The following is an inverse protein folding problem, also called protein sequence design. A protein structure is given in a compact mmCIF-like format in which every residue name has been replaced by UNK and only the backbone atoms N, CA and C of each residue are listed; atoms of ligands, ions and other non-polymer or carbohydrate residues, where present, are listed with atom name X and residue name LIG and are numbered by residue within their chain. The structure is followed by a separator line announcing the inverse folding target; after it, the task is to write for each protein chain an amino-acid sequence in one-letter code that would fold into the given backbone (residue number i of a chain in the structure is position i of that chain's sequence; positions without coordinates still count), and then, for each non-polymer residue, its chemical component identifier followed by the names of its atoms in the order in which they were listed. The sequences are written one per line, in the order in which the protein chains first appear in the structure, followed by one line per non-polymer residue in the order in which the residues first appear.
data_IF_711568232300
#
_entry.id   IF_711568232300
#
_cell.length_a   1.000
_cell.length_b   1.000
_cell.length_c   1.000
_cell.angle_alpha   90.00
_cell.angle_beta   90.00
_cell.angle_gamma   90.00
#
_symmetry.space_group_name_H-M   'P 1'
#
loop_
_entity.id
_entity.type
_entity.pdbx_description
1 polymer ?
#
# COMPACT_ATOMS: atom_id res chain seq x y z
N UNK A 1 -72.59 -64.22 2.54
CA UNK A 1 -71.44 -64.18 1.95
C UNK A 1 -71.91 -63.07 0.34
N UNK A 2 -71.29 -62.19 0.72
CA UNK A 2 -70.36 -61.66 -0.88
C UNK A 2 -68.97 -60.80 0.16
N UNK A 3 -67.81 -61.03 -0.23
CA UNK A 3 -66.77 -60.12 0.35
C UNK A 3 -66.44 -59.48 -1.02
N UNK A 4 -65.74 -58.28 -1.21
CA UNK A 4 -64.86 -57.81 -2.35
C UNK A 4 -64.72 -56.95 -3.26
N UNK A 5 -64.28 -55.32 -3.08
CA UNK A 5 -63.33 -55.48 -4.10
C UNK A 5 -62.73 -54.38 -3.40
N UNK A 6 -60.99 -54.29 -3.17
CA UNK A 6 -60.30 -53.42 -2.82
C UNK A 6 -59.62 -53.37 -4.49
N UNK A 7 -60.07 -51.66 -4.60
CA UNK A 7 -59.13 -51.05 -5.78
C UNK A 7 -57.75 -51.22 -5.83
N UNK A 8 -57.28 -51.67 -6.62
CA UNK A 8 -55.68 -51.62 -7.42
C UNK A 8 -55.31 -50.37 -7.29
N UNK A 9 -54.14 -49.87 -6.35
CA UNK A 9 -53.67 -48.17 -6.41
C UNK A 9 -52.55 -48.45 -7.38
N UNK A 10 -52.56 -48.39 -8.56
CA UNK A 10 -51.48 -47.95 -9.42
C UNK A 10 -50.18 -47.21 -9.23
N UNK A 11 -48.99 -47.71 -8.54
CA UNK A 11 -47.88 -46.97 -8.47
C UNK A 11 -47.04 -47.39 -9.50
N UNK A 12 -47.53 -46.14 -10.46
CA UNK A 12 -46.24 -45.67 -11.69
C UNK A 12 -45.40 -45.10 -11.04
N UNK A 13 -43.66 -46.65 -11.34
CA UNK A 13 -42.45 -46.82 -11.68
C UNK A 13 -42.18 -45.32 -12.48
N UNK A 14 -41.44 -44.53 -11.96
CA UNK A 14 -41.49 -43.59 -13.17
C UNK A 14 -39.63 -44.35 -13.39
N UNK A 15 -39.27 -44.16 -14.69
CA UNK A 15 -37.88 -44.50 -15.32
C UNK A 15 -37.33 -43.40 -14.39
N UNK A 16 -36.12 -43.75 -14.16
CA UNK A 16 -35.25 -42.81 -13.49
C UNK A 16 -34.60 -42.81 -15.23
N UNK A 17 -34.39 -41.33 -15.91
CA UNK A 17 -34.20 -40.70 -17.07
C UNK A 17 -32.64 -40.19 -16.54
N UNK A 18 -31.81 -41.00 -17.17
CA UNK A 18 -30.04 -40.28 -16.61
C UNK A 18 -29.73 -38.89 -16.77
N UNK A 19 -30.82 -38.23 -17.15
CA UNK A 19 -30.57 -36.68 -16.96
C UNK A 19 -30.26 -36.05 -16.04
N UNK A 20 -30.61 -36.54 -14.89
CA UNK A 20 -30.12 -36.34 -13.48
C UNK A 20 -28.51 -36.35 -13.66
N UNK A 21 -28.05 -37.17 -14.19
CA UNK A 21 -26.40 -36.86 -14.12
C UNK A 21 -25.99 -35.89 -14.82
N UNK A 22 -26.33 -35.46 -15.47
CA UNK A 22 -25.61 -34.28 -16.71
C UNK A 22 -26.01 -33.49 -15.76
N UNK A 23 -27.49 -32.74 -14.98
CA UNK A 23 -27.82 -31.86 -14.10
C UNK A 23 -26.99 -31.68 -13.28
N UNK A 24 -26.28 -32.60 -12.73
CA UNK A 24 -25.36 -32.20 -11.45
C UNK A 24 -23.73 -31.97 -11.99
N UNK A 25 -23.52 -32.65 -13.35
CA UNK A 25 -22.27 -32.10 -13.79
C UNK A 25 -22.45 -30.85 -14.06
N UNK A 26 -23.26 -30.33 -14.86
CA UNK A 26 -23.58 -29.15 -15.24
C UNK A 26 -23.21 -27.82 -14.21
N UNK A 27 -24.11 -28.52 -13.12
CA UNK A 27 -24.22 -27.48 -11.60
C UNK A 27 -22.68 -27.62 -10.82
N UNK A 28 -22.09 -28.66 -11.14
CA UNK A 28 -20.63 -28.36 -10.54
C UNK A 28 -19.69 -27.83 -11.56
N UNK A 29 -19.80 -27.68 -12.96
CA UNK A 29 -19.15 -26.89 -13.68
C UNK A 29 -19.33 -25.92 -13.40
N UNK A 30 -20.61 -25.05 -13.16
CA UNK A 30 -21.18 -23.83 -13.34
C UNK A 30 -20.59 -23.20 -12.00
N UNK A 31 -20.44 -24.20 -10.91
CA UNK A 31 -19.97 -23.72 -9.68
C UNK A 31 -18.17 -23.83 -9.35
N UNK A 32 -17.54 -24.54 -10.36
CA UNK A 32 -16.19 -24.01 -10.46
C UNK A 32 -15.80 -23.05 -11.05
N UNK A 33 -16.41 -22.95 -12.41
CA UNK A 33 -15.69 -21.71 -13.17
C UNK A 33 -16.56 -20.00 -11.84
N UNK A 34 -17.52 -20.49 -11.66
CA UNK A 34 -17.74 -19.28 -10.11
C UNK A 34 -16.55 -19.07 -9.04
N UNK A 35 -16.22 -20.53 -8.66
CA UNK A 35 -15.38 -20.20 -7.86
C UNK A 35 -14.26 -19.41 -8.06
N UNK A 36 -13.67 -20.01 -9.34
CA UNK A 36 -12.13 -19.31 -9.96
C UNK A 36 -12.29 -18.21 -10.75
N UNK A 37 -13.72 -17.36 -10.64
CA UNK A 37 -13.54 -16.14 -10.83
C UNK A 37 -13.52 -15.08 -9.40
N UNK A 38 -14.14 -16.03 -8.58
CA UNK A 38 -14.47 -15.16 -7.46
C UNK A 38 -12.89 -15.36 -6.55
N UNK A 39 -12.05 -16.00 -7.42
CA UNK A 39 -10.41 -16.41 -6.83
C UNK A 39 -9.76 -15.29 -7.10
N UNK A 40 -10.10 -15.39 -8.61
CA UNK A 40 -9.30 -13.92 -9.22
C UNK A 40 -9.41 -12.52 -8.96
N UNK A 41 -11.01 -12.86 -8.26
CA UNK A 41 -11.15 -11.21 -8.09
C UNK A 41 -10.58 -11.08 -6.17
N UNK A 42 -10.39 -11.89 -5.70
CA UNK A 42 -9.48 -11.96 -4.19
C UNK A 42 -8.32 -11.77 -4.23
N UNK A 43 -7.34 -12.29 -5.04
CA UNK A 43 -6.36 -12.09 -5.72
C UNK A 43 -5.65 -10.33 -6.01
N UNK A 44 -6.46 -10.04 -6.89
CA UNK A 44 -6.51 -8.70 -6.82
C UNK A 44 -6.80 -7.73 -5.98
N UNK A 45 -7.89 -8.18 -5.22
CA UNK A 45 -7.87 -7.19 -3.89
C UNK A 45 -6.76 -7.36 -3.15
N UNK A 46 -6.26 -8.48 -3.13
CA UNK A 46 -4.90 -8.13 -2.12
C UNK A 46 -4.24 -7.50 -2.44
N UNK A 47 -3.78 -7.93 -3.83
CA UNK A 47 -2.65 -6.89 -4.47
C UNK A 47 -3.14 -5.25 -4.37
N UNK A 48 -4.18 -4.88 -4.85
CA UNK A 48 -4.66 -3.61 -4.47
C UNK A 48 -4.59 -2.88 -3.21
N UNK A 49 -4.73 -3.84 -2.24
CA UNK A 49 -4.96 -3.69 -0.95
C UNK A 49 -3.33 -3.40 -0.16
N UNK A 50 -2.71 -4.55 -0.74
CA UNK A 50 -1.10 -4.12 -0.37
C UNK A 50 -0.30 -2.79 -0.83
N UNK A 51 -0.60 -2.32 -2.14
CA UNK A 51 -0.39 -1.25 -2.85
C UNK A 51 -1.13 0.07 -2.17
N UNK A 52 -2.24 -0.07 -1.54
CA UNK A 52 -2.90 1.02 -0.81
C UNK A 52 -2.16 1.12 0.44
N UNK A 53 -1.94 0.24 0.95
CA UNK A 53 -1.33 0.31 2.37
C UNK A 53 0.19 0.70 2.83
N UNK A 54 0.67 0.26 1.39
CA UNK A 54 2.47 0.85 1.24
C UNK A 54 2.01 2.73 1.09
N UNK A 55 1.38 3.25 0.78
CA UNK A 55 0.97 4.29 -0.03
C UNK A 55 0.11 4.94 1.60
N UNK A 56 -0.68 4.79 2.01
CA UNK A 56 -1.01 5.41 3.56
C UNK A 56 0.40 5.35 4.78
N UNK A 57 1.16 4.05 4.74
CA UNK A 57 2.32 3.87 5.56
C UNK A 57 3.06 5.31 4.78
N UNK A 58 4.03 5.24 3.42
CA UNK A 58 4.77 6.50 3.22
C UNK A 58 3.74 7.73 4.18
N UNK A 59 2.72 7.88 3.89
CA UNK A 59 1.76 8.98 3.94
C UNK A 59 1.73 9.03 5.33
N UNK A 60 2.12 8.19 6.41
CA UNK A 60 1.96 8.46 7.94
C UNK A 60 3.29 8.91 8.74
N UNK A 61 4.61 8.35 7.99
CA UNK A 61 5.23 8.56 8.81
C UNK A 61 6.27 10.01 7.14
N UNK A 62 6.00 10.35 6.69
CA UNK A 62 6.17 11.67 5.79
C UNK A 62 5.04 12.70 6.53
N UNK A 63 4.01 12.43 7.44
CA UNK A 63 3.28 13.18 8.10
C UNK A 63 3.76 13.71 9.11
N UNK A 64 4.42 12.65 9.64
CA UNK A 64 4.91 12.82 11.34
C UNK A 64 6.13 13.77 10.87
N UNK A 65 7.12 13.02 9.93
CA UNK A 65 8.35 14.33 9.47
C UNK A 65 8.00 15.54 9.71
N UNK A 66 7.09 15.98 8.78
CA UNK A 66 5.97 16.74 8.22
C UNK A 66 5.68 17.82 9.47
N UNK A 67 5.07 17.46 10.75
CA UNK A 67 4.78 18.00 11.71
C UNK A 67 5.75 18.21 13.04
N UNK A 68 7.00 17.64 12.97
CA UNK A 68 8.46 17.53 13.90
C UNK A 68 8.68 19.03 13.22
N UNK A 69 8.98 18.98 11.97
CA UNK A 69 9.52 20.10 11.33
C UNK A 69 8.71 21.23 11.87
N UNK A 70 7.65 21.24 11.56
CA UNK A 70 6.54 22.57 11.81
C UNK A 70 6.89 22.81 13.47
N UNK A 71 7.33 21.82 14.63
CA UNK A 71 7.28 21.88 15.84
C UNK A 71 8.47 22.62 16.11
N UNK A 72 9.20 22.07 15.61
CA UNK A 72 11.06 22.33 15.48
C UNK A 72 11.32 23.47 14.10
N UNK A 73 10.94 24.45 14.21
CA UNK A 73 11.72 25.26 12.88
C UNK A 73 12.39 26.19 12.92
N UNK A 74 12.99 26.40 14.85
CA UNK A 74 14.15 27.13 14.31
C UNK A 74 15.55 26.00 13.87
N UNK A 75 15.81 24.87 13.59
CA UNK A 75 16.06 23.86 13.39
C UNK A 75 16.30 23.88 11.75
N UNK A 76 15.50 24.28 11.04
CA UNK A 76 15.14 24.03 9.46
C UNK A 76 16.10 23.22 8.69
N UNK A 77 17.47 24.20 8.63
CA UNK A 77 18.35 24.05 7.76
C UNK A 77 19.25 22.19 8.25
N UNK A 78 18.91 21.93 9.15
CA UNK A 78 19.25 20.13 9.58
C UNK A 78 18.35 19.08 8.95
N UNK A 79 17.45 19.53 8.42
CA UNK A 79 16.18 18.76 7.56
C UNK A 79 16.56 19.12 6.31
N UNK A 80 17.00 20.36 6.09
CA UNK A 80 17.01 20.41 4.53
C UNK A 80 17.98 19.87 3.83
N UNK A 81 18.97 19.71 4.37
CA UNK A 81 20.34 18.81 3.89
C UNK A 81 20.37 17.37 3.85
N UNK A 82 18.89 16.90 3.34
CA UNK A 82 18.30 15.57 3.08
C UNK A 82 18.30 15.10 1.84
N UNK A 83 18.80 14.55 1.38
CA UNK A 83 19.13 13.18 -0.34
C UNK A 83 19.50 12.72 -0.27
N UNK A 84 18.64 11.61 -0.56
CA UNK A 84 19.33 10.40 -0.90
C UNK A 84 18.76 8.78 -0.30
N UNK A 85 19.28 7.53 -0.51
CA UNK A 85 18.84 6.32 -0.37
C UNK A 85 18.49 6.35 1.46
N UNK A 86 17.18 5.72 1.63
CA UNK A 86 17.17 5.25 3.09
C UNK A 86 17.84 4.53 3.71
N UNK A 87 18.69 4.82 4.94
CA UNK A 87 19.55 4.30 5.40
C UNK A 87 19.29 4.19 6.81
N UNK A 88 19.58 3.29 7.69
CA UNK A 88 19.73 2.89 9.38
C UNK A 88 20.36 3.91 9.72
N UNK A 89 20.09 4.78 10.76
CA UNK A 89 20.55 5.80 11.04
C UNK A 89 20.77 5.91 12.54
N UNK A 90 22.30 5.72 12.82
CA UNK A 90 22.40 5.29 14.56
C UNK A 90 22.26 6.68 15.65
N UNK A 91 22.02 8.21 14.86
CA UNK A 91 21.49 8.87 15.96
C UNK A 91 20.68 9.18 17.15
N UNK A 92 20.67 8.96 18.18
CA UNK A 92 20.61 8.66 19.19
C UNK A 92 19.33 9.56 19.49
N UNK A 93 18.25 9.32 20.23
CA UNK A 93 17.20 10.52 20.40
C UNK A 93 17.54 11.45 21.58
N UNK A 94 17.09 12.91 21.74
CA UNK A 94 17.22 13.68 22.65
C UNK A 94 16.24 14.01 23.39
N UNK A 95 16.64 13.48 25.38
CA UNK A 95 15.77 13.39 26.18
C UNK A 95 16.04 14.36 27.28
N UNK A 96 17.08 15.13 27.46
CA UNK A 96 17.95 16.26 28.69
C UNK A 96 18.41 17.12 27.58
N UNK A 97 18.18 18.56 28.45
CA UNK A 97 19.47 19.22 27.80
C UNK A 97 18.84 19.28 26.16
N UNK A 98 18.05 19.26 25.00
CA UNK A 98 18.02 19.55 24.31
C UNK A 98 17.98 20.42 23.71
N UNK A 99 19.31 20.94 22.61
CA UNK A 99 19.17 21.68 21.39
C UNK A 99 17.96 21.59 20.41
N UNK A 100 17.77 22.48 19.52
CA UNK A 100 17.05 22.48 18.29
C UNK A 100 17.41 21.12 17.09
N UNK A 101 18.80 21.35 16.99
CA UNK A 101 19.36 20.81 16.55
C UNK A 101 19.75 19.29 16.74
N UNK A 102 20.17 18.88 18.22
CA UNK A 102 19.81 17.76 18.55
C UNK A 102 18.64 16.42 18.55
N UNK A 103 17.32 17.92 18.43
CA UNK A 103 15.72 17.36 18.17
C UNK A 103 15.82 16.98 16.86
N UNK A 104 16.09 17.64 15.78
CA UNK A 104 16.17 17.64 14.27
C UNK A 104 16.95 16.36 13.78
N UNK A 105 18.27 15.95 14.46
CA UNK A 105 18.82 14.83 13.94
C UNK A 105 18.03 13.41 14.30
N UNK A 106 17.77 13.25 16.16
CA UNK A 106 16.75 12.59 16.27
C UNK A 106 15.71 12.61 15.62
N UNK A 107 14.63 13.04 15.78
CA UNK A 107 13.87 12.87 14.58
C UNK A 107 13.91 12.23 13.16
N UNK A 108 14.72 12.84 12.35
CA UNK A 108 14.83 12.25 11.02
C UNK A 108 16.11 11.17 10.96
N UNK A 109 16.45 10.50 12.06
CA UNK A 109 17.26 9.17 12.44
C UNK A 109 15.89 8.17 12.97
N UNK A 110 14.78 8.67 13.84
CA UNK A 110 13.19 8.09 14.12
C UNK A 110 12.79 7.45 12.35
N UNK A 111 12.72 8.48 11.75
CA UNK A 111 11.88 8.58 10.39
C UNK A 111 12.66 7.85 9.78
N UNK A 112 13.99 8.50 9.37
CA UNK A 112 14.73 7.60 8.60
C UNK A 112 14.55 5.47 9.13
N UNK A 113 14.61 5.31 10.13
CA UNK A 113 14.98 4.12 10.48
C UNK A 113 13.72 3.51 10.54
N UNK A 114 12.99 4.15 10.74
CA UNK A 114 10.93 3.56 10.45
C UNK A 114 10.70 3.66 8.61
N UNK A 115 10.97 4.34 7.94
CA UNK A 115 11.23 4.00 6.38
C UNK A 115 11.79 3.14 5.83
N UNK A 116 13.75 2.60 6.44
CA UNK A 116 14.08 1.94 5.84
C UNK A 116 13.78 0.61 6.24
N UNK A 117 12.68 0.29 7.86
CA UNK A 117 12.05 -0.97 7.57
C UNK A 117 10.45 -1.47 6.70
N UNK A 118 10.23 -0.10 6.34
CA UNK A 118 9.05 0.27 5.65
C UNK A 118 9.06 -0.75 3.63
N UNK A 119 10.25 0.45 3.91
CA UNK A 119 10.67 0.49 2.45
C UNK A 119 12.11 0.14 1.99
N UNK A 120 12.35 -1.25 1.42
CA UNK A 120 13.45 -1.42 0.76
C UNK A 120 13.94 -0.81 -0.73
N UNK A 121 14.90 -0.09 -0.46
CA UNK A 121 15.41 1.18 -1.65
C UNK A 121 14.28 2.05 -1.81
N UNK A 122 14.10 2.34 -1.00
CA UNK A 122 13.04 4.15 -0.88
C UNK A 122 14.13 5.32 -1.08
N UNK A 123 14.17 6.10 -1.88
CA UNK A 123 15.25 7.72 -1.37
C UNK A 123 14.18 8.56 -0.44
N UNK A 124 14.25 9.65 0.32
CA UNK A 124 13.91 10.20 1.33
C UNK A 124 14.72 12.19 0.30
N UNK A 125 13.82 12.65 0.13
CA UNK A 125 14.85 14.12 -0.22
C UNK A 125 13.28 15.09 0.35
N UNK A 126 14.40 16.07 0.64
CA UNK A 126 14.10 17.03 1.38
C UNK A 126 14.85 18.45 1.02
N UNK A 127 13.64 19.34 0.19
CA UNK A 127 14.23 20.42 -0.30
C UNK A 127 13.43 22.01 0.16
N UNK A 128 14.36 23.01 0.45
CA UNK A 128 13.94 24.01 0.37
C UNK A 128 13.39 24.75 -0.66
N UNK A 129 12.57 25.57 -0.45
CA UNK A 129 12.26 26.59 -1.76
C UNK A 129 11.69 27.90 -0.86
N UNK A 130 12.28 29.03 -1.68
CA UNK A 130 11.61 30.27 -0.76
C UNK A 130 11.25 31.36 -1.71
N UNK A 131 10.09 31.53 -1.03
CA UNK A 131 8.88 32.49 -1.90
C UNK A 131 9.07 33.59 -1.87
N UNK A 132 9.48 35.03 -2.42
CA UNK A 132 9.27 36.26 -1.87
C UNK A 132 8.07 37.18 -2.51
N UNK A 133 6.79 37.37 -1.43
CA UNK A 133 5.83 37.97 -1.66
C UNK A 133 5.73 39.22 -1.08
N UNK A 134 5.58 40.81 -1.37
CA UNK A 134 5.88 41.73 -0.74
C UNK A 134 6.91 41.91 -0.17
N UNK A 135 7.04 42.60 1.73
CA UNK A 135 7.98 42.50 2.21
C UNK A 135 8.58 41.30 2.71
N UNK A 136 7.73 40.18 2.84
CA UNK A 136 8.09 39.06 3.44
C UNK A 136 8.84 37.83 2.71
N UNK A 137 9.70 36.64 3.32
CA UNK A 137 9.77 35.84 2.59
C UNK A 137 9.42 34.85 3.60
N UNK A 138 8.65 33.69 2.81
CA UNK A 138 7.83 32.24 3.05
C UNK A 138 8.91 31.24 2.95
N UNK A 139 9.04 30.36 3.62
CA UNK A 139 9.97 29.11 3.28
C UNK A 139 8.89 28.16 3.05
N UNK A 140 9.13 27.06 2.21
CA UNK A 140 8.53 25.83 2.04
C UNK A 140 9.53 25.03 2.14
N UNK A 141 9.02 23.79 2.94
CA UNK A 141 9.83 22.28 2.81
C UNK A 141 9.19 21.37 1.85
N UNK A 142 9.65 21.00 0.95
CA UNK A 142 8.97 20.22 0.25
C UNK A 142 9.59 18.38 0.62
N UNK A 143 8.98 17.55 0.96
CA UNK A 143 9.37 16.14 1.32
C UNK A 143 9.02 15.21 0.02
N UNK A 144 9.87 14.65 -0.33
CA UNK A 144 9.69 13.76 -1.80
C UNK A 144 10.23 12.39 -0.89
N UNK A 145 9.67 11.57 -0.56
CA UNK A 145 9.75 9.89 -1.03
C UNK A 145 9.40 9.09 -1.77
N UNK A 146 10.32 8.97 -2.32
CA UNK A 146 10.08 7.60 -3.93
C UNK A 146 10.48 5.97 -3.72
N UNK A 147 9.98 4.99 -4.09
CA UNK A 147 10.10 4.10 -3.92
C UNK A 147 9.69 3.07 -5.00
N UNK A 148 9.98 1.95 -5.40
CA UNK A 148 9.66 1.24 -6.38
C UNK A 148 8.61 -0.02 -5.83
N UNK A 149 7.80 0.34 -6.91
CA UNK A 149 6.53 -0.88 -6.86
C UNK A 149 6.63 -2.06 -6.91
N UNK A 150 6.57 -2.98 -6.35
CA UNK A 150 7.11 -4.59 -5.99
C UNK A 150 6.94 -5.65 -7.57
N UNK A 151 5.80 -5.21 -8.16
CA UNK A 151 4.98 -5.85 -9.54
C UNK A 151 5.63 -5.43 -10.15
N UNK A 152 6.78 -4.67 -10.63
CA UNK A 152 7.29 -4.34 -11.74
C UNK A 152 8.97 -5.61 -12.22
N UNK A 153 8.92 -5.96 -10.74
CA UNK A 153 10.19 -7.08 -11.09
C UNK A 153 10.27 -8.07 -12.16
N UNK A 154 9.13 -8.00 -12.83
CA UNK A 154 8.69 -9.03 -14.20
C UNK A 154 8.84 -8.70 -15.28
N UNK A 155 8.22 -7.40 -15.69
CA UNK A 155 8.63 -6.55 -16.54
C UNK A 155 10.22 -6.37 -16.38
N UNK A 156 11.04 -6.08 -15.77
CA UNK A 156 12.63 -6.03 -15.62
C UNK A 156 13.46 -7.45 -16.67
N UNK A 157 12.57 -8.74 -16.61
CA UNK A 157 13.29 -9.48 -17.71
C UNK A 157 12.73 -8.63 -19.41
N UNK A 158 12.05 -8.32 -20.06
CA UNK A 158 11.49 -7.99 -21.32
C UNK A 158 12.22 -6.89 -21.66
N UNK A 159 12.18 -5.73 -21.05
CA UNK A 159 12.76 -4.37 -21.73
C UNK A 159 14.23 -3.64 -21.20
N UNK A 160 15.23 -3.79 -22.17
CA UNK A 160 16.52 -3.22 -22.20
C UNK A 160 16.03 -1.77 -22.30
N UNK A 161 16.77 -1.26 -21.27
CA UNK A 161 17.21 0.14 -20.90
C UNK A 161 16.59 1.38 -21.22
N UNK A 162 16.08 2.10 -20.36
CA UNK A 162 16.08 3.69 -20.62
C UNK A 162 13.94 3.53 -20.09
N UNK A 163 13.22 3.35 -19.46
CA UNK A 163 12.43 4.25 -18.26
C UNK A 163 12.42 4.82 -17.49
N UNK A 164 11.93 5.96 -16.94
CA UNK A 164 11.87 6.21 -15.41
C UNK A 164 10.50 5.06 -14.83
N UNK A 165 11.49 4.08 -14.67
CA UNK A 165 10.78 2.95 -14.34
C UNK A 165 10.01 2.69 -12.88
N UNK A 166 8.30 3.13 -12.80
CA UNK A 166 7.26 2.67 -11.90
C UNK A 166 7.95 2.92 -10.68
N UNK A 167 8.58 4.37 -10.41
CA UNK A 167 8.77 4.76 -9.02
C UNK A 167 7.30 5.68 -8.56
N UNK A 168 6.61 5.00 -7.51
CA UNK A 168 5.63 5.84 -6.75
C UNK A 168 6.33 7.00 -6.10
N UNK A 169 5.63 8.28 -6.16
CA UNK A 169 6.31 9.01 -5.16
C UNK A 169 5.39 9.65 -4.03
N UNK A 170 5.86 9.90 -2.77
CA UNK A 170 4.58 10.43 -1.92
C UNK A 170 5.39 12.00 -1.53
N UNK A 171 4.56 13.42 -1.90
CA UNK A 171 4.60 14.61 -1.47
C UNK A 171 4.42 15.50 -0.75
N UNK A 172 4.64 16.32 0.42
CA UNK A 172 4.30 16.40 1.48
C UNK A 172 4.79 18.29 1.40
N UNK A 173 4.42 19.43 1.24
CA UNK A 173 4.88 20.14 1.19
C UNK A 173 4.35 21.08 2.75
N UNK A 174 5.76 21.56 3.26
CA UNK A 174 5.63 22.33 5.20
C UNK A 174 5.78 23.80 4.14
N UNK A 175 4.60 24.98 4.86
CA UNK A 175 4.89 25.81 4.46
C UNK A 175 5.08 26.75 6.11
N UNK A 176 6.37 27.30 6.09
CA UNK A 176 7.00 27.94 7.68
C UNK A 176 6.67 29.33 7.96
#
# INVERSE_FOLDING_TARGET
MAEGKLAPSWRGQHKQSGVAMLEVLISIFILAVGVLGMASLQFMSIKNSNEANRSVLAARHINELAEMIRANRASISTYESRSGPIEFSDKPLCFTGCTGLAIAEGDMAMVMNALHEAFEGANLVVESSEFSAGPGVFRTLTITLTWEQRDNRFARETYEEGSEEAMQSYVVRVVL
#
